data_IF_387644098700
#
_entry.id   IF_387644098700
#
_cell.length_a   1.000
_cell.length_b   1.000
_cell.length_c   1.000
_cell.angle_alpha   90.00
_cell.angle_beta   90.00
_cell.angle_gamma   90.00
#
_symmetry.space_group_name_H-M   'P 1'
#
loop_
_entity.id
_entity.type
_entity.pdbx_description
1 polymer ?
#
# COMPACT_ATOMS: atom_id res chain seq x y z
N UNK A 1 23.91 5.73 2.30
CA UNK A 1 22.70 5.25 2.14
C UNK A 1 22.51 3.37 2.65
N UNK A 2 23.48 2.49 2.50
CA UNK A 2 23.65 1.18 2.15
C UNK A 2 22.87 0.66 3.42
N UNK A 3 22.92 1.28 4.36
CA UNK A 3 22.76 0.62 5.66
C UNK A 3 20.91 0.88 5.93
N UNK A 4 20.72 1.70 5.86
CA UNK A 4 18.73 1.64 5.97
C UNK A 4 18.24 0.95 5.28
N UNK A 5 18.84 0.62 4.10
CA UNK A 5 18.35 -0.61 3.15
C UNK A 5 18.50 -2.31 3.61
N UNK A 6 19.58 -1.81 3.86
CA UNK A 6 19.86 -3.68 4.28
C UNK A 6 18.95 -3.85 5.94
N UNK A 7 18.67 -3.20 6.95
CA UNK A 7 17.73 -3.30 8.07
C UNK A 7 16.76 -2.49 7.77
N UNK A 8 16.39 -2.14 6.75
CA UNK A 8 14.46 -1.91 6.17
C UNK A 8 13.92 -0.68 7.35
N UNK A 9 14.88 0.63 7.51
CA UNK A 9 14.94 1.37 8.56
C UNK A 9 15.07 2.61 7.41
N UNK A 10 14.18 3.81 8.54
CA UNK A 10 13.73 4.94 8.54
C UNK A 10 15.49 5.50 8.79
N UNK A 11 15.50 6.54 7.87
CA UNK A 11 16.93 7.64 7.85
C UNK A 11 17.01 8.04 9.52
N UNK A 12 15.84 8.74 10.05
CA UNK A 12 15.85 9.13 11.34
C UNK A 12 16.16 7.78 12.73
N UNK A 13 15.42 6.85 12.21
CA UNK A 13 15.62 5.51 12.83
C UNK A 13 17.24 4.94 12.53
N UNK A 14 17.85 5.25 11.89
CA UNK A 14 19.22 4.88 11.63
C UNK A 14 20.02 5.90 12.30
N UNK A 15 19.91 7.21 12.36
CA UNK A 15 20.69 8.19 13.03
C UNK A 15 20.48 8.09 14.87
N UNK A 16 19.49 7.42 15.02
CA UNK A 16 18.54 7.48 16.58
C UNK A 16 19.62 5.96 16.90
N UNK A 17 19.69 4.76 16.17
CA UNK A 17 20.63 3.60 16.48
C UNK A 17 21.92 4.22 16.37
N UNK A 18 22.44 4.81 15.49
CA UNK A 18 24.24 5.45 15.78
C UNK A 18 24.31 6.30 16.86
N UNK A 19 23.64 6.97 17.80
CA UNK A 19 23.39 7.48 18.51
C UNK A 19 23.52 6.60 19.39
N UNK A 20 22.40 5.81 19.61
CA UNK A 20 22.60 4.36 20.88
C UNK A 20 23.36 3.66 21.15
N UNK A 21 24.35 3.17 20.08
CA UNK A 21 25.83 2.51 20.24
C UNK A 21 26.91 3.26 20.46
N UNK A 22 26.43 4.69 20.67
CA UNK A 22 27.71 5.53 20.75
C UNK A 22 28.57 5.72 19.01
N UNK A 23 28.25 5.55 18.31
CA UNK A 23 29.10 5.70 16.89
C UNK A 23 29.38 7.04 16.67
N UNK A 24 27.98 8.15 17.55
CA UNK A 24 27.98 9.53 17.03
C UNK A 24 27.70 10.23 18.22
N UNK A 25 28.35 11.45 18.55
CA UNK A 25 28.05 11.58 19.99
C UNK A 25 26.33 13.09 19.99
N UNK A 26 26.51 12.84 21.23
CA UNK A 26 24.66 13.59 21.20
C UNK A 26 24.91 15.06 20.45
N UNK A 27 25.55 15.52 20.66
CA UNK A 27 25.73 16.63 19.81
C UNK A 27 25.64 16.54 18.22
N UNK A 28 26.12 15.65 17.78
CA UNK A 28 26.58 15.12 16.58
C UNK A 28 24.63 14.75 16.37
N UNK A 29 24.35 14.04 16.87
CA UNK A 29 22.98 13.62 16.95
C UNK A 29 21.97 14.59 16.28
N UNK A 30 21.92 15.79 17.17
CA UNK A 30 21.19 16.70 17.81
C UNK A 30 20.82 17.68 15.91
N UNK A 31 22.50 17.56 15.76
CA UNK A 31 22.57 18.69 14.38
C UNK A 31 21.97 17.39 12.94
N UNK A 32 22.57 16.20 13.13
CA UNK A 32 21.59 15.07 11.99
C UNK A 32 20.06 15.36 12.24
N UNK A 33 19.10 15.25 13.25
CA UNK A 33 17.80 15.29 13.37
C UNK A 33 17.26 16.70 12.79
N UNK A 34 18.03 17.85 13.21
CA UNK A 34 17.68 19.58 12.70
C UNK A 34 17.84 19.25 11.02
N UNK A 35 18.88 18.67 10.34
CA UNK A 35 19.00 18.20 9.22
C UNK A 35 17.94 17.32 8.51
N UNK A 36 17.82 16.61 8.81
CA UNK A 36 16.38 15.81 8.66
C UNK A 36 15.13 16.66 8.65
N UNK A 37 14.92 17.29 9.72
CA UNK A 37 13.81 17.84 9.66
C UNK A 37 14.03 19.16 8.40
N UNK A 38 14.73 19.80 8.67
CA UNK A 38 15.01 21.03 7.40
C UNK A 38 14.98 20.77 6.00
N UNK A 39 15.32 19.32 6.09
CA UNK A 39 15.40 18.66 4.19
C UNK A 39 13.94 18.01 4.07
N UNK A 40 13.19 17.84 4.98
CA UNK A 40 11.73 17.56 4.94
C UNK A 40 12.14 15.86 4.86
N UNK A 41 13.17 15.48 5.29
CA UNK A 41 12.77 14.04 5.40
C UNK A 41 12.16 12.94 6.30
N UNK A 42 11.20 13.71 7.54
CA UNK A 42 10.37 13.07 8.01
C UNK A 42 8.99 12.82 7.30
N UNK A 43 8.58 13.55 6.33
CA UNK A 43 7.25 13.14 5.47
C UNK A 43 7.71 12.52 3.81
N UNK A 44 8.89 13.07 3.56
CA UNK A 44 9.81 12.53 2.01
C UNK A 44 10.91 12.11 2.63
N UNK A 45 11.07 10.62 2.83
CA UNK A 45 12.13 10.07 3.06
C UNK A 45 13.10 10.00 1.75
N UNK A 46 14.38 9.91 2.17
CA UNK A 46 15.38 10.19 1.07
C UNK A 46 15.27 8.82 0.30
N UNK A 47 15.22 8.38 -0.50
CA UNK A 47 15.63 6.73 -0.77
C UNK A 47 14.22 5.93 -0.41
N UNK A 48 13.06 6.37 -0.45
CA UNK A 48 11.88 5.27 0.49
C UNK A 48 11.71 4.14 -0.26
N UNK A 49 11.83 2.82 0.68
CA UNK A 49 11.80 1.74 0.71
C UNK A 49 10.55 1.30 -0.02
N UNK A 50 9.93 -0.02 -0.34
CA UNK A 50 8.76 -0.60 0.05
C UNK A 50 8.12 -0.93 0.86
N UNK A 51 6.55 -0.49 1.25
CA UNK A 51 6.20 -0.82 2.23
C UNK A 51 6.13 -2.46 3.05
N UNK A 52 6.34 -2.83 3.77
CA UNK A 52 6.14 -4.30 4.51
C UNK A 52 4.53 -4.35 4.00
N UNK A 53 4.39 -5.51 3.26
CA UNK A 53 3.17 -6.24 3.20
C UNK A 53 2.89 -7.53 4.30
N UNK A 54 1.87 -7.96 4.77
CA UNK A 54 1.84 -9.21 5.50
C UNK A 54 1.78 -10.04 4.50
N UNK A 55 2.26 -11.29 4.72
CA UNK A 55 2.77 -12.54 3.46
C UNK A 55 1.77 -13.57 3.99
N UNK A 56 1.81 -13.49 5.15
CA UNK A 56 0.66 -14.35 5.76
C UNK A 56 -1.29 -13.93 5.26
N UNK A 57 -1.51 -12.77 5.03
CA UNK A 57 -2.75 -12.07 4.07
C UNK A 57 -2.72 -12.69 2.87
N UNK A 58 -1.70 -12.09 2.16
CA UNK A 58 -1.43 -13.33 0.72
C UNK A 58 -1.57 -14.57 0.63
N UNK A 59 -1.11 -15.07 1.52
CA UNK A 59 -1.14 -16.53 1.62
C UNK A 59 -2.67 -17.32 1.53
N UNK A 60 -3.47 -16.69 2.94
CA UNK A 60 -4.42 -16.87 3.03
C UNK A 60 -5.59 -17.03 1.75
N UNK A 61 -5.44 -15.53 1.33
CA UNK A 61 -6.33 -15.50 0.23
C UNK A 61 -6.00 -16.01 -1.13
N UNK A 62 -4.69 -16.25 -1.32
CA UNK A 62 -4.53 -17.08 -2.41
C UNK A 62 -5.19 -18.84 -1.90
N UNK A 63 -5.05 -19.42 -1.10
CA UNK A 63 -5.89 -20.27 -0.43
C UNK A 63 -7.43 -20.12 -0.65
N UNK A 64 -7.98 -19.31 -0.27
CA UNK A 64 -9.47 -19.05 -0.53
C UNK A 64 -9.95 -19.06 -1.50
N UNK A 65 -9.13 -18.17 -2.78
CA UNK A 65 -9.41 -18.11 -4.09
C UNK A 65 -9.18 -19.43 -4.64
N UNK A 66 -8.23 -20.26 -3.99
CA UNK A 66 -7.83 -22.08 -4.68
C UNK A 66 -9.52 -22.60 -4.51
N UNK A 67 -9.53 -22.58 -2.94
CA UNK A 67 -11.38 -23.11 -3.06
C UNK A 67 -12.59 -22.64 -3.72
N UNK A 68 -12.23 -21.66 -4.66
CA UNK A 68 -13.17 -21.01 -4.98
C UNK A 68 -14.52 -20.33 -4.03
N UNK A 69 -13.63 -19.73 -2.87
CA UNK A 69 -14.51 -19.08 -1.76
C UNK A 69 -13.92 -17.41 -1.84
N UNK A 70 -15.29 -16.75 -2.56
CA UNK A 70 -15.32 -15.38 -3.13
C UNK A 70 -15.40 -14.65 -2.00
N UNK A 71 -15.33 -13.30 -1.81
CA UNK A 71 -15.65 -12.15 -0.44
C UNK A 71 -17.05 -12.32 -0.02
N UNK A 72 -17.66 -12.47 -0.80
CA UNK A 72 -19.30 -12.71 -0.36
C UNK A 72 -19.45 -14.08 0.38
N UNK A 73 -18.81 -14.82 0.50
CA UNK A 73 -18.50 -16.28 0.92
C UNK A 73 -18.00 -16.05 2.12
N UNK A 74 -16.83 -15.30 2.23
CA UNK A 74 -15.86 -14.97 3.28
C UNK A 74 -16.81 -14.29 3.85
N UNK A 75 -17.23 -12.98 3.46
CA UNK A 75 -18.15 -12.29 4.59
C UNK A 75 -19.58 -13.26 5.49
N UNK A 76 -19.64 -13.97 4.70
CA UNK A 76 -21.81 -14.79 5.10
C UNK A 76 -20.49 -15.74 6.01
N UNK A 77 -19.48 -16.70 6.32
CA UNK A 77 -18.62 -17.33 7.22
C UNK A 77 -18.11 -16.33 8.49
N UNK A 78 -17.92 -15.14 8.24
CA UNK A 78 -17.50 -14.54 9.46
C UNK A 78 -18.73 -13.81 10.01
N UNK A 79 -20.32 -14.15 9.44
CA UNK A 79 -20.97 -12.81 9.76
C UNK A 79 -20.31 -11.35 9.55
N UNK A 80 -20.16 -11.20 9.06
CA UNK A 80 -19.48 -9.52 8.44
C UNK A 80 -19.93 -9.07 7.00
N UNK A 81 -20.26 -7.67 6.73
CA UNK A 81 -20.41 -6.89 5.83
C UNK A 81 -19.19 -7.52 4.67
N UNK A 82 -19.86 -7.41 3.43
CA UNK A 82 -18.73 -7.40 2.03
C UNK A 82 -17.94 -5.89 2.58
N UNK A 83 -18.52 -4.76 2.99
CA UNK A 83 -17.59 -3.74 3.43
C UNK A 83 -16.65 -4.04 4.44
N UNK A 84 -17.01 -4.15 5.44
CA UNK A 84 -15.95 -4.43 6.65
C UNK A 84 -15.14 -5.58 6.32
N UNK A 85 -15.53 -6.42 5.38
CA UNK A 85 -13.86 -7.30 4.82
C UNK A 85 -13.11 -6.27 4.07
N UNK A 86 -13.59 -5.90 3.06
CA UNK A 86 -12.92 -4.44 2.14
C UNK A 86 -12.00 -3.72 3.06
N UNK A 87 -12.61 -3.51 3.88
CA UNK A 87 -12.26 -2.30 5.25
C UNK A 87 -11.14 -3.15 6.09
N UNK A 88 -11.16 -3.85 6.42
CA UNK A 88 -10.13 -4.71 7.29
C UNK A 88 -9.04 -5.22 6.46
N UNK A 89 -9.27 -5.65 5.00
CA UNK A 89 -8.14 -6.17 4.08
C UNK A 89 -7.29 -4.72 3.36
N UNK A 90 -7.66 -3.69 3.56
CA UNK A 90 -7.42 -2.35 2.86
C UNK A 90 -7.67 -2.39 1.84
N UNK A 91 -8.21 -2.95 0.63
CA UNK A 91 -8.42 -3.13 -0.54
C UNK A 91 -7.64 -3.78 -0.99
N UNK A 92 -6.57 -4.65 -0.43
CA UNK A 92 -5.02 -5.46 -0.65
C UNK A 92 -5.34 -6.33 -1.24
N UNK A 93 -6.65 -7.04 -1.04
CA UNK A 93 -7.06 -8.34 -1.70
C UNK A 93 -7.40 -8.17 -3.20
N UNK A 94 -6.50 -8.82 -4.24
CA UNK A 94 -6.73 -8.91 -5.44
C UNK A 94 -7.84 -10.15 -5.99
N UNK A 95 -8.90 -10.57 -4.79
CA UNK A 95 -9.70 -11.27 -5.60
C UNK A 95 -10.61 -10.93 -6.60
N UNK A 96 -10.90 -11.08 -7.73
CA UNK A 96 -11.08 -10.58 -8.59
C UNK A 96 -13.04 -10.11 -8.54
N UNK A 97 -12.85 -8.72 -8.82
CA UNK A 97 -13.86 -7.95 -8.59
C UNK A 97 -14.99 -8.13 -10.16
N UNK A 98 -15.72 -9.71 -10.02
CA UNK A 98 -16.52 -9.67 -10.88
C UNK A 98 -17.49 -8.07 -10.68
N UNK A 99 -17.62 -7.29 -11.11
CA UNK A 99 -18.44 -6.59 -11.00
C UNK A 99 -19.57 -6.65 -11.55
N UNK A 100 -20.52 -7.05 -11.40
CA UNK A 100 -22.37 -7.09 -11.28
C UNK A 100 -22.62 -5.47 -11.19
N UNK A 101 -21.86 -4.63 -11.36
CA UNK A 101 -22.78 -3.22 -11.60
C UNK A 101 -23.17 -3.52 -12.49
N UNK A 102 -24.40 -3.57 -13.08
CA UNK A 102 -25.07 -2.95 -14.17
C UNK A 102 -25.54 -1.90 -14.04
N UNK A 103 -24.29 -0.99 -14.77
CA UNK A 103 -24.29 0.42 -15.05
C UNK A 103 -25.83 0.42 -16.07
N UNK A 104 -26.82 0.86 -15.07
CA UNK A 104 -27.94 1.36 -16.27
C UNK A 104 -27.54 2.65 -16.84
N UNK A 105 -26.72 2.87 -17.80
CA UNK A 105 -27.23 4.53 -18.37
C UNK A 105 -27.01 3.94 -19.44
N UNK A 106 -28.39 4.53 -20.12
CA UNK A 106 -28.74 4.16 -21.46
C UNK A 106 -27.64 4.70 -22.08
N UNK A 107 -27.17 3.37 -23.10
CA UNK A 107 -26.40 3.38 -24.13
C UNK A 107 -26.85 4.62 -25.24
N UNK A 108 -26.69 5.78 -24.93
CA UNK A 108 -26.68 7.20 -25.73
C UNK A 108 -26.20 6.24 -27.40
N UNK A 109 -27.35 6.39 -28.65
CA UNK A 109 -26.86 6.56 -29.69
C UNK A 109 -25.89 7.18 -30.55
N UNK A 110 -24.42 6.70 -30.71
CA UNK A 110 -23.48 7.40 -31.37
C UNK A 110 -23.89 7.20 -32.64
N UNK A 111 -24.32 8.33 -33.28
CA UNK A 111 -24.48 8.00 -34.96
C UNK A 111 -22.78 7.97 -35.05
N UNK A 112 -22.40 6.97 -36.35
CA UNK A 112 -21.05 7.13 -36.61
C UNK A 112 -21.18 8.48 -37.39
N UNK A 113 -19.52 9.20 -37.02
CA UNK A 113 -19.11 10.32 -37.83
C UNK A 113 -19.06 10.26 -39.16
N UNK A 114 -19.50 11.39 -40.38
CA UNK A 114 -19.47 11.05 -41.25
C UNK A 114 -18.35 11.73 -41.72
N UNK A 115 -17.24 11.28 -42.37
CA UNK A 115 -16.16 11.52 -42.96
C UNK A 115 -16.23 11.79 -44.54
N UNK A 116 -15.93 12.92 -44.84
CA UNK A 116 -15.70 12.89 -46.43
C UNK A 116 -14.92 12.98 -46.80
N UNK A 117 -14.14 12.56 -47.95
CA UNK A 117 -12.58 13.08 -48.63
C UNK A 117 -13.01 13.81 -49.24
N UNK A 118 -12.03 14.65 -49.40
CA UNK A 118 -11.72 15.62 -50.64
C UNK A 118 -11.33 15.09 -51.62
#
# INVERSE_FOLDING_TARGET
MKLKHYWGVSLAALAYRFNSLGLVSEWNYRSLCIEIAKSGYRTNEPEPMSRETSQLLTKVMDILQSRKQGRREIAESLSLSVEEINSLTFQLTKMSVVSGGRSNRPKAKKNPPKLTLI
#
